data_IF_504493245859
#
_entry.id   IF_504493245859
#
_cell.length_a   1.000
_cell.length_b   1.000
_cell.length_c   1.000
_cell.angle_alpha   90.00
_cell.angle_beta   90.00
_cell.angle_gamma   90.00
#
_symmetry.space_group_name_H-M   'P 1'
#
loop_
_entity.id
_entity.type
_entity.pdbx_description
1 polymer ?
#
# COMPACT_ATOMS: atom_id res chain seq x y z
N UNK A 1 31.73 -4.17 3.28
CA UNK A 1 31.91 -3.42 4.24
C UNK A 1 30.57 -3.44 4.51
N UNK A 2 30.60 -2.48 5.74
CA UNK A 2 28.84 -1.96 6.09
C UNK A 2 28.48 -0.67 5.31
N UNK A 3 27.20 -0.73 5.27
CA UNK A 3 26.41 0.53 4.12
C UNK A 3 26.74 1.75 4.91
N UNK A 4 27.31 2.17 4.69
CA UNK A 4 27.38 4.23 4.67
C UNK A 4 26.30 4.33 5.67
N UNK A 5 25.76 4.92 6.74
CA UNK A 5 24.30 5.05 7.26
C UNK A 5 23.77 6.48 6.29
N UNK A 6 23.21 6.57 6.01
CA UNK A 6 22.49 7.66 5.12
C UNK A 6 20.93 8.49 5.77
N UNK A 7 20.45 9.38 5.63
CA UNK A 7 19.67 10.34 5.86
C UNK A 7 18.59 9.94 5.00
N UNK A 8 17.40 9.54 4.50
CA UNK A 8 16.53 9.48 3.22
C UNK A 8 15.14 10.48 4.05
N UNK A 9 14.90 11.05 3.45
CA UNK A 9 13.28 11.63 3.39
C UNK A 9 12.03 10.79 2.38
N UNK A 10 11.38 10.27 2.86
CA UNK A 10 10.09 10.11 2.33
C UNK A 10 9.12 10.66 1.90
N UNK A 11 8.83 11.04 0.58
CA UNK A 11 7.29 12.07 0.62
C UNK A 11 6.15 10.98 0.62
N UNK A 12 5.25 11.21 0.79
CA UNK A 12 3.99 10.00 0.81
C UNK A 12 2.66 10.65 1.02
N UNK A 13 2.38 11.61 0.57
CA UNK A 13 1.12 12.21 0.77
C UNK A 13 0.18 11.62 -0.63
N UNK A 14 -0.98 11.09 -0.10
CA UNK A 14 -2.15 10.75 -0.97
C UNK A 14 -3.26 10.61 -0.24
N UNK A 15 -4.43 10.28 -0.55
CA UNK A 15 -5.43 10.67 0.30
C UNK A 15 -6.32 9.49 0.75
N UNK A 16 -5.27 8.48 0.87
CA UNK A 16 -5.65 6.78 1.37
C UNK A 16 -4.42 6.27 2.33
N UNK A 17 -4.76 5.15 2.32
CA UNK A 17 -3.80 3.83 3.11
C UNK A 17 -2.62 3.69 2.24
N UNK A 18 -2.95 3.49 0.82
CA UNK A 18 -1.81 3.18 0.12
C UNK A 18 -0.42 3.76 -0.35
N UNK A 19 -0.57 4.88 -0.37
CA UNK A 19 1.01 5.79 -0.18
C UNK A 19 1.62 5.55 1.11
N UNK A 20 1.28 5.65 2.09
CA UNK A 20 1.61 5.75 3.45
C UNK A 20 1.87 3.94 3.76
N UNK A 21 1.50 2.63 3.26
CA UNK A 21 1.71 1.43 3.25
C UNK A 21 2.92 1.38 2.19
N UNK A 22 3.67 1.34 1.61
CA UNK A 22 4.22 1.77 0.08
C UNK A 22 5.57 2.13 0.94
N UNK A 23 5.16 3.40 1.12
CA UNK A 23 6.54 4.67 2.00
C UNK A 23 7.11 3.68 3.29
N UNK A 24 5.73 3.28 4.13
CA UNK A 24 6.32 2.38 5.10
C UNK A 24 7.12 1.07 5.15
N UNK A 25 6.54 0.30 4.13
CA UNK A 25 7.39 -0.94 3.78
C UNK A 25 8.71 -0.19 3.33
N UNK A 26 9.46 0.70 2.45
CA UNK A 26 10.58 0.79 2.22
C UNK A 26 11.22 1.79 3.53
N UNK A 27 10.78 2.28 3.86
CA UNK A 27 11.27 2.76 5.62
C UNK A 27 11.46 2.09 6.38
N UNK A 28 10.70 0.71 6.51
CA UNK A 28 10.96 -0.57 7.49
C UNK A 28 12.54 -0.86 6.93
N UNK A 29 13.14 -1.18 6.25
CA UNK A 29 14.16 -1.74 5.27
C UNK A 29 14.58 -0.85 5.11
N UNK A 30 14.66 0.24 4.89
CA UNK A 30 15.78 1.24 5.37
C UNK A 30 16.43 1.59 6.55
N UNK A 31 15.51 1.87 7.77
CA UNK A 31 15.75 1.30 8.99
C UNK A 31 17.03 0.21 9.24
N UNK A 32 16.01 -0.77 8.81
CA UNK A 32 16.45 -2.14 9.48
C UNK A 32 18.34 -2.03 8.73
N UNK A 33 18.51 -1.63 7.75
CA UNK A 33 19.74 -1.30 7.03
C UNK A 33 20.72 -0.26 7.80
N UNK A 34 20.20 0.36 8.92
CA UNK A 34 20.65 1.50 9.34
C UNK A 34 20.88 2.65 9.00
N UNK A 35 19.41 3.10 8.10
CA UNK A 35 19.42 4.26 7.77
C UNK A 35 18.51 5.16 8.58
N UNK A 36 18.08 6.38 8.92
CA UNK A 36 17.82 7.57 9.29
C UNK A 36 16.67 7.71 7.83
N UNK A 37 15.16 7.57 8.34
CA UNK A 37 14.25 7.99 7.63
C UNK A 37 13.18 8.75 8.57
N UNK A 38 12.89 10.02 7.67
CA UNK A 38 11.89 11.16 7.78
C UNK A 38 10.88 10.72 7.07
N UNK A 39 9.88 10.35 7.27
CA UNK A 39 8.36 9.63 6.50
C UNK A 39 7.19 11.25 6.65
N UNK A 40 7.08 11.64 5.78
CA UNK A 40 5.74 12.74 5.39
C UNK A 40 4.58 11.70 4.93
N UNK A 41 3.69 12.32 5.67
CA UNK A 41 2.80 11.61 5.37
C UNK A 41 1.16 12.49 5.49
N UNK A 42 0.12 12.25 4.76
CA UNK A 42 -0.67 13.32 4.85
C UNK A 42 -2.32 11.92 5.02
N UNK A 43 -2.34 10.85 5.50
CA UNK A 43 -2.84 9.59 5.23
C UNK A 43 -3.56 9.87 6.73
N UNK A 44 -5.44 9.95 6.28
CA UNK A 44 -6.42 9.98 7.57
C UNK A 44 -6.09 9.15 8.51
N UNK A 45 -5.62 7.98 8.62
CA UNK A 45 -4.96 6.68 9.35
C UNK A 45 -3.94 7.02 9.54
N UNK A 46 -3.14 7.71 9.48
CA UNK A 46 -1.61 7.95 10.14
C UNK A 46 -1.86 7.88 11.64
N UNK A 47 -2.46 8.60 12.39
CA UNK A 47 -2.76 9.08 13.69
C UNK A 47 -2.99 7.57 14.49
N UNK A 48 -3.84 7.26 13.97
CA UNK A 48 -4.11 5.87 14.68
C UNK A 48 -3.04 4.36 14.52
N UNK A 49 -2.08 4.44 13.63
CA UNK A 49 -1.51 3.44 13.01
C UNK A 49 -0.19 3.93 14.39
N UNK A 50 0.64 2.39 14.90
CA UNK A 50 1.65 2.46 15.77
C UNK A 50 2.80 2.28 14.73
N UNK A 51 2.58 4.11 13.59
CA UNK A 51 4.27 3.63 12.85
C UNK A 51 5.35 3.90 13.58
N UNK A 52 5.78 4.83 14.59
CA UNK A 52 6.97 4.91 14.99
C UNK A 52 7.66 3.62 15.84
N UNK A 53 6.92 2.89 16.28
CA UNK A 53 7.33 1.54 17.26
C UNK A 53 7.28 0.92 15.72
N UNK A 54 6.47 0.45 15.02
CA UNK A 54 6.61 -0.46 13.86
C UNK A 54 7.90 -0.37 12.81
N UNK A 55 7.99 0.90 12.42
CA UNK A 55 9.57 1.62 11.67
C UNK A 55 10.88 1.69 12.50
N UNK A 56 10.86 1.52 14.06
CA UNK A 56 11.82 1.56 14.79
C UNK A 56 12.62 3.05 15.25
N UNK A 57 13.18 2.47 15.71
CA UNK A 57 13.90 3.89 16.19
C UNK A 57 14.90 5.09 15.23
N UNK A 58 15.05 4.49 13.93
CA UNK A 58 15.74 5.30 13.19
C UNK A 58 14.64 5.59 11.80
N UNK A 59 13.07 5.62 12.63
CA UNK A 59 11.95 6.91 11.49
C UNK A 59 11.55 7.93 12.29
N UNK A 60 11.65 8.75 11.78
CA UNK A 60 10.73 10.02 12.07
C UNK A 60 9.34 10.03 11.07
N UNK A 61 7.76 10.25 11.82
CA UNK A 61 7.22 10.21 11.14
C UNK A 61 6.47 11.87 11.21
N UNK A 62 6.33 12.74 10.33
CA UNK A 62 5.93 13.47 10.58
C UNK A 62 4.43 14.04 9.57
N UNK A 63 3.70 13.78 10.01
CA UNK A 63 2.01 13.74 9.76
C UNK A 63 1.70 15.61 9.21
N UNK A 64 0.93 15.84 7.80
CA UNK A 64 0.17 16.73 7.57
C UNK A 64 -1.04 16.64 7.56
N UNK A 65 -1.88 17.66 7.84
CA UNK A 65 -2.98 17.55 8.17
C UNK A 65 -3.85 17.36 6.78
N UNK A 66 -4.66 16.29 6.28
CA UNK A 66 -5.35 16.07 5.22
C UNK A 66 -6.10 16.69 4.46
N UNK A 67 -6.83 17.82 5.66
CA UNK A 67 -8.02 19.15 4.86
C UNK A 67 -7.04 20.12 4.52
N UNK A 68 -5.56 20.33 4.40
CA UNK A 68 -4.76 21.76 4.31
C UNK A 68 -5.50 21.75 2.85
N UNK A 69 -5.55 23.08 2.32
CA UNK A 69 -5.45 23.74 1.23
C UNK A 69 -4.24 23.61 0.36
N UNK A 70 -4.28 23.98 -0.90
CA UNK A 70 -2.93 23.77 -1.76
C UNK A 70 -2.00 24.78 -1.24
N UNK A 71 -2.08 26.30 -0.44
CA UNK A 71 -1.24 26.73 0.10
C UNK A 71 -0.30 26.17 1.12
N UNK A 72 -1.30 25.82 2.18
CA UNK A 72 -1.20 24.87 3.17
C UNK A 72 -0.66 24.05 3.05
N UNK A 73 -0.37 23.14 1.97
CA UNK A 73 0.47 22.17 1.63
C UNK A 73 1.64 22.67 1.08
N UNK A 74 1.67 23.38 0.66
CA UNK A 74 2.62 23.92 -0.28
C UNK A 74 3.74 24.47 0.90
N UNK A 75 3.05 25.21 1.56
CA UNK A 75 4.29 25.32 3.23
C UNK A 75 4.92 24.22 3.99
N UNK A 76 3.49 23.45 4.40
CA UNK A 76 4.07 22.33 5.08
C UNK A 76 4.83 21.55 4.84
N UNK A 77 4.90 21.09 3.03
CA UNK A 77 6.15 20.42 2.39
C UNK A 77 7.44 21.40 2.72
N UNK A 78 7.37 22.62 2.44
CA UNK A 78 8.17 23.36 2.04
C UNK A 78 8.87 23.46 3.69
N UNK A 79 8.39 23.88 4.55
CA UNK A 79 9.15 23.80 5.70
C UNK A 79 10.16 22.86 6.04
N UNK A 80 9.07 20.98 5.94
CA UNK A 80 9.61 20.24 5.69
C UNK A 80 10.82 19.34 5.22
N UNK A 81 11.00 20.03 3.90
CA UNK A 81 11.96 20.20 2.87
C UNK A 81 13.20 20.59 3.64
N UNK A 82 12.77 22.34 4.06
CA UNK A 82 14.16 22.80 4.95
C UNK A 82 14.99 22.61 6.16
N UNK A 83 13.97 20.93 6.93
CA UNK A 83 14.66 21.53 8.48
C UNK A 83 16.15 20.62 8.08
N UNK A 84 16.17 20.19 7.27
CA UNK A 84 17.16 19.23 6.91
C UNK A 84 18.01 19.07 6.18
N UNK A 85 18.77 18.67 5.64
CA UNK A 85 19.67 18.23 3.78
C UNK A 85 19.77 16.47 3.89
N UNK A 86 18.59 15.56 3.74
CA UNK A 86 19.00 14.44 3.21
C UNK A 86 20.10 14.23 2.34
N UNK A 87 20.41 12.53 2.26
CA UNK A 87 21.48 12.19 1.55
C UNK A 87 20.30 12.03 -0.08
N UNK A 88 18.65 11.51 0.13
CA UNK A 88 18.30 11.02 -0.74
C UNK A 88 17.26 11.90 -0.62
N UNK A 89 16.92 12.32 -1.66
CA UNK A 89 14.56 12.18 -1.39
C UNK A 89 14.08 11.18 -2.14
N UNK A 90 12.84 10.54 -1.44
CA UNK A 90 12.38 10.05 -2.15
C UNK A 90 10.80 10.14 -2.51
N UNK A 91 9.94 10.14 -3.46
CA UNK A 91 8.70 10.63 -4.23
C UNK A 91 8.37 9.68 -4.39
N UNK A 92 7.00 9.51 -3.45
CA UNK A 92 5.91 8.04 -3.47
C UNK A 92 4.72 8.77 -4.82
N UNK A 93 4.90 8.26 -5.97
CA UNK A 93 3.68 8.36 -7.12
C UNK A 93 3.66 9.48 -7.77
N UNK A 94 3.65 10.84 -6.75
CA UNK A 94 3.13 11.96 -7.61
C UNK A 94 4.78 12.46 -8.12
N UNK A 95 5.33 12.95 -9.10
CA UNK A 95 6.38 13.81 -9.55
C UNK A 95 6.60 14.78 -9.04
N UNK A 96 4.79 15.21 -9.36
CA UNK A 96 4.55 16.87 -9.16
C UNK A 96 4.20 17.44 -7.49
N UNK A 97 4.20 16.17 -6.72
CA UNK A 97 3.61 16.40 -5.59
C UNK A 97 1.57 16.41 -5.55
N UNK A 98 1.08 16.50 -4.41
CA UNK A 98 -0.36 15.64 -4.27
C UNK A 98 -0.78 17.17 -5.08
N UNK A 99 -0.39 18.53 -4.64
CA UNK A 99 -1.23 19.68 -4.94
C UNK A 99 -0.20 20.47 -5.90
N UNK A 100 0.79 19.78 -6.72
CA UNK A 100 1.85 20.22 -7.41
C UNK A 100 2.36 21.10 -7.10
N UNK A 101 2.99 21.23 -5.51
CA UNK A 101 3.87 21.85 -4.76
C UNK A 101 5.92 21.36 -4.93
N UNK A 102 6.20 20.09 -5.35
CA UNK A 102 7.07 19.43 -5.89
C UNK A 102 7.67 20.69 -7.25
N UNK A 103 7.24 20.69 -7.77
CA UNK A 103 7.33 21.83 -9.27
C UNK A 103 8.30 22.63 -8.74
N UNK A 104 8.05 23.80 -7.78
CA UNK A 104 8.78 24.78 -7.03
C UNK A 104 9.95 24.73 -5.93
N UNK A 105 9.37 23.35 -5.76
CA UNK A 105 10.72 22.63 -4.41
C UNK A 105 11.27 22.19 -4.65
N UNK A 106 11.40 20.78 -5.74
CA UNK A 106 12.45 19.82 -6.69
C UNK A 106 13.50 20.90 -6.72
N UNK A 107 13.30 21.61 -7.45
CA UNK A 107 14.53 22.49 -7.89
C UNK A 107 15.73 22.77 -6.56
N UNK A 108 15.19 23.33 -5.30
CA UNK A 108 15.95 23.25 -4.12
C UNK A 108 16.50 22.48 -3.51
N UNK A 109 15.95 21.28 -3.80
CA UNK A 109 16.51 19.96 -3.27
C UNK A 109 18.20 19.86 -4.11
N UNK A 110 18.99 19.85 -3.25
CA UNK A 110 20.43 18.82 -3.84
C UNK A 110 20.74 17.66 -3.92
N UNK A 111 19.56 16.79 -2.68
CA UNK A 111 19.94 15.67 -3.03
C UNK A 111 19.74 14.84 -4.16
N UNK A 112 20.03 13.63 -4.59
CA UNK A 112 19.65 12.84 -5.47
C UNK A 112 18.10 12.40 -4.93
N UNK A 113 16.97 12.42 -6.38
CA UNK A 113 15.61 12.52 -6.14
C UNK A 113 15.41 11.43 -6.72
N UNK A 114 14.43 10.17 -6.28
CA UNK A 114 13.80 8.89 -6.61
C UNK A 114 12.41 9.04 -6.39
N UNK A 115 11.84 8.58 -7.96
CA UNK A 115 10.52 8.12 -7.58
C UNK A 115 9.79 6.92 -7.53
N UNK A 116 9.25 6.93 -6.81
CA UNK A 116 8.68 5.53 -6.80
C UNK A 116 7.38 5.60 -8.12
N UNK A 117 7.71 5.08 -9.38
CA UNK A 117 7.06 5.14 -10.29
C UNK A 117 6.30 4.04 -10.28
N UNK A 118 4.79 4.47 -10.41
CA UNK A 118 3.46 3.54 -10.47
C UNK A 118 2.42 3.94 -11.53
N UNK A 119 1.52 2.55 -11.72
CA UNK A 119 0.79 3.52 -12.65
C UNK A 119 -0.20 4.16 -12.52
N UNK A 120 -0.11 5.11 -13.94
CA UNK A 120 -0.29 6.33 -14.14
C UNK A 120 -1.87 6.49 -14.75
N UNK A 121 -2.92 7.02 -14.73
CA UNK A 121 -3.91 7.33 -15.66
C UNK A 121 -3.31 8.00 -16.76
N UNK A 122 -3.19 7.72 -18.05
CA UNK A 122 -3.26 8.56 -19.33
C UNK A 122 -3.72 10.10 -19.25
N UNK A 123 -4.83 10.10 -18.86
CA UNK A 123 -5.69 11.39 -18.90
C UNK A 123 -4.43 12.11 -17.89
N UNK A 124 -4.50 11.52 -16.71
CA UNK A 124 -3.52 12.76 -15.83
C UNK A 124 -2.32 13.21 -16.06
N UNK A 125 -1.14 12.12 -17.11
CA UNK A 125 -0.08 11.68 -17.35
C UNK A 125 0.37 13.30 -18.66
N UNK A 126 -0.84 13.10 -19.42
CA UNK A 126 -0.91 14.16 -20.48
C UNK A 126 -1.13 15.70 -19.39
N UNK A 127 -2.35 15.67 -19.07
CA UNK A 127 -2.76 16.84 -18.49
C UNK A 127 -1.71 17.71 -17.70
N UNK A 128 -1.01 16.91 -17.10
CA UNK A 128 -0.33 17.63 -15.82
C UNK A 128 1.25 17.55 -16.04
N UNK A 129 1.43 17.36 -17.58
CA UNK A 129 3.04 16.95 -18.22
C UNK A 129 3.74 16.20 -17.57
N UNK A 130 3.70 15.09 -17.10
CA UNK A 130 4.59 13.86 -16.26
C UNK A 130 5.44 13.69 -16.37
N UNK A 131 5.44 13.43 -17.76
CA UNK A 131 6.82 13.54 -18.41
C UNK A 131 7.90 14.02 -18.49
N UNK A 132 7.68 15.64 -18.55
CA UNK A 132 8.29 16.56 -18.23
C UNK A 132 9.01 16.39 -16.39
N UNK A 133 7.74 16.52 -16.12
CA UNK A 133 8.15 16.47 -14.31
C UNK A 133 9.19 14.97 -14.03
N UNK A 134 8.68 13.86 -14.57
CA UNK A 134 9.59 12.19 -14.09
C UNK A 134 11.32 12.75 -14.33
N UNK A 135 11.86 13.79 -15.24
CA UNK A 135 13.01 13.93 -15.57
C UNK A 135 13.53 14.58 -15.06
N UNK A 136 12.62 15.62 -13.59
CA UNK A 136 13.57 15.80 -12.88
C UNK A 136 13.97 14.63 -11.80
N UNK A 137 14.26 13.29 -11.60
CA UNK A 137 14.38 12.70 -10.93
C UNK A 137 15.68 11.83 -11.25
N UNK A 138 16.69 11.59 -10.23
CA UNK A 138 17.84 10.80 -10.89
C UNK A 138 17.27 8.97 -11.00
N UNK A 139 16.74 8.42 -10.28
CA UNK A 139 16.18 7.31 -10.44
C UNK A 139 14.32 7.35 -10.56
N UNK A 140 13.76 6.34 -10.99
CA UNK A 140 12.62 5.96 -11.23
C UNK A 140 12.89 4.34 -10.66
N UNK A 141 11.94 4.23 -9.43
CA UNK A 141 11.84 2.60 -9.49
C UNK A 141 9.99 2.49 -9.29
N UNK A 142 10.31 1.09 -10.09
CA UNK A 142 9.13 0.59 -10.73
C UNK A 142 8.31 -0.47 -9.72
N UNK A 143 7.39 -0.48 -8.98
CA UNK A 143 7.34 -1.78 -7.68
C UNK A 143 6.11 -2.57 -8.74
N UNK A 144 6.33 -3.41 -9.27
CA UNK A 144 6.22 -4.83 -9.79
C UNK A 144 4.77 -4.38 -10.60
N UNK A 145 4.47 -3.45 -11.32
CA UNK A 145 3.34 -3.09 -12.58
C UNK A 145 4.03 -1.98 -13.51
N UNK A 146 3.16 -2.60 -14.34
CA UNK A 146 3.48 -1.45 -15.81
C UNK A 146 3.11 0.20 -15.67
N UNK A 147 3.99 0.51 -16.17
CA UNK A 147 4.02 2.54 -15.09
C UNK A 147 4.43 2.78 -16.95
N UNK A 148 3.57 4.21 -16.79
CA UNK A 148 3.72 4.82 -18.44
C UNK A 148 5.58 5.23 -18.79
N UNK A 149 6.41 5.06 -17.73
CA UNK A 149 7.80 5.49 -17.60
C UNK A 149 8.78 4.29 -16.98
N UNK A 150 8.13 3.32 -17.79
CA UNK A 150 9.00 1.47 -16.60
C UNK A 150 10.27 1.47 -17.98
N UNK A 151 10.09 2.06 -18.96
CA UNK A 151 11.35 1.93 -19.77
C UNK A 151 12.57 2.96 -19.68
N UNK A 152 12.22 3.63 -19.22
CA UNK A 152 12.83 5.57 -18.91
C UNK A 152 14.05 4.93 -18.77
N UNK A 153 15.47 5.48 -19.23
CA UNK A 153 17.11 4.99 -18.97
C UNK A 153 17.22 5.03 -17.26
N UNK A 154 16.55 5.48 -16.54
CA UNK A 154 17.09 5.52 -15.14
C UNK A 154 15.84 5.27 -14.51
N UNK A 155 14.99 4.37 -14.84
CA UNK A 155 14.04 3.22 -14.77
C UNK A 155 14.53 2.06 -13.68
N UNK A 156 14.20 1.44 -12.87
CA UNK A 156 14.82 0.29 -12.13
C UNK A 156 13.18 -0.75 -11.62
N UNK A 157 12.89 -1.56 -12.61
CA UNK A 157 12.08 -2.44 -12.03
C UNK A 157 12.47 -3.42 -11.16
N UNK A 158 11.35 -3.25 -9.72
CA UNK A 158 11.50 -4.22 -9.03
C UNK A 158 10.79 -5.51 -8.92
N UNK A 159 10.22 -6.41 -7.97
CA UNK A 159 8.92 -7.32 -7.73
C UNK A 159 8.13 -6.73 -6.97
N UNK A 160 6.97 -6.40 -6.55
CA UNK A 160 6.17 -5.65 -6.20
C UNK A 160 6.42 -5.54 -4.27
N UNK A 161 6.18 -4.31 -3.78
CA UNK A 161 6.65 -3.88 -2.53
C UNK A 161 5.11 -4.66 -1.68
N UNK A 162 5.68 -5.13 -0.67
CA UNK A 162 4.94 -5.91 0.04
C UNK A 162 5.32 -5.56 1.98
N UNK A 163 4.75 -4.62 2.62
CA UNK A 163 4.70 -4.65 4.18
C UNK A 163 5.57 -5.47 5.04
N UNK A 164 5.66 -6.60 4.68
CA UNK A 164 6.19 -8.13 5.03
C UNK A 164 6.83 -9.06 4.35
N UNK A 165 8.17 -9.47 4.69
CA UNK A 165 8.45 -10.76 4.00
C UNK A 165 7.72 -11.95 4.48
N UNK A 166 7.68 -12.96 3.50
CA UNK A 166 7.42 -13.96 3.57
C UNK A 166 7.50 -14.85 5.08
N UNK A 167 8.50 -14.74 5.70
CA UNK A 167 8.77 -15.73 6.96
C UNK A 167 8.56 -14.75 7.68
N UNK A 168 7.73 -13.11 8.15
CA UNK A 168 7.25 -12.66 8.87
C UNK A 168 5.43 -12.59 8.89
N UNK A 169 4.89 -13.72 8.52
CA UNK A 169 3.88 -14.27 8.38
C UNK A 169 3.18 -14.49 9.40
N UNK A 170 2.40 -14.50 10.35
CA UNK A 170 1.85 -15.51 11.03
C UNK A 170 1.58 -16.89 10.71
N UNK A 171 1.76 -17.95 10.95
CA UNK A 171 0.75 -19.44 10.23
C UNK A 171 -0.69 -19.48 10.46
N UNK A 172 -1.14 -20.05 9.55
CA UNK A 172 -2.80 -19.90 9.37
C UNK A 172 -3.28 -20.17 10.51
N UNK A 173 -2.93 -21.37 11.52
CA UNK A 173 -3.69 -21.39 12.86
C UNK A 173 -3.59 -19.38 13.49
N UNK A 174 -2.02 -19.12 13.88
CA UNK A 174 -1.92 -17.60 14.67
C UNK A 174 -2.62 -16.59 13.96
N UNK A 175 -3.09 -16.98 12.51
CA UNK A 175 -3.68 -15.77 12.12
C UNK A 175 -4.99 -15.54 12.00
N UNK A 176 -5.50 -17.14 12.32
CA UNK A 176 -7.00 -17.11 12.70
C UNK A 176 -7.21 -17.15 13.93
N UNK A 177 -6.44 -17.38 14.73
CA UNK A 177 -6.49 -16.98 16.68
C UNK A 177 -6.58 -15.06 16.69
N UNK A 178 -5.56 -14.84 15.83
CA UNK A 178 -5.71 -13.17 15.50
C UNK A 178 -6.94 -12.88 14.73
N UNK A 179 -7.67 -13.34 14.24
CA UNK A 179 -8.71 -12.90 13.52
C UNK A 179 -9.64 -13.37 14.25
N UNK A 180 -9.38 -13.56 15.67
CA UNK A 180 -10.75 -14.13 17.15
C UNK A 180 -11.47 -15.43 16.66
N UNK A 181 -11.01 -16.02 16.17
CA UNK A 181 -11.37 -17.45 16.32
C UNK A 181 -10.74 -18.93 16.76
N UNK A 182 -11.71 -19.63 17.38
CA UNK A 182 -11.12 -20.68 18.39
C UNK A 182 -10.76 -21.72 17.68
N UNK A 183 -9.51 -22.41 18.35
CA UNK A 183 -8.86 -23.56 17.84
C UNK A 183 -10.01 -24.33 17.06
N UNK A 184 -10.63 -24.93 17.28
CA UNK A 184 -11.93 -25.74 16.74
C UNK A 184 -12.43 -25.25 15.60
N UNK A 185 -12.46 -24.10 15.48
CA UNK A 185 -13.08 -23.35 14.78
C UNK A 185 -12.88 -23.68 12.95
N UNK A 186 -13.56 -24.46 12.46
CA UNK A 186 -13.13 -24.49 10.83
C UNK A 186 -13.77 -24.11 9.78
N UNK A 187 -14.78 -22.93 9.93
CA UNK A 187 -15.24 -22.43 8.95
C UNK A 187 -14.68 -21.67 7.93
N UNK A 188 -14.39 -21.48 7.01
CA UNK A 188 -13.46 -20.25 6.08
C UNK A 188 -13.71 -19.25 6.78
N UNK A 189 -12.70 -18.41 6.46
CA UNK A 189 -12.91 -16.59 6.37
C UNK A 189 -12.74 -16.12 5.11
N UNK A 190 -13.75 -14.90 5.34
CA UNK A 190 -13.95 -14.30 4.63
C UNK A 190 -13.95 -12.57 5.12
N UNK A 191 -12.75 -12.33 4.65
CA UNK A 191 -11.77 -10.99 5.19
C UNK A 191 -12.62 -9.58 3.94
N UNK A 192 -13.18 -8.83 4.58
CA UNK A 192 -13.17 -7.63 3.95
C UNK A 192 -12.79 -6.66 4.28
N UNK A 193 -11.98 -5.97 3.32
CA UNK A 193 -11.39 -4.25 3.58
C UNK A 193 -11.79 -3.16 2.68
N UNK A 194 -11.76 -2.16 3.20
CA UNK A 194 -12.11 -0.82 2.47
C UNK A 194 -11.26 -0.02 3.73
N UNK A 195 -10.02 0.54 3.34
CA UNK A 195 -9.24 2.24 3.26
C UNK A 195 -9.23 2.92 2.70
N UNK A 196 -10.20 2.87 1.72
CA UNK A 196 -10.17 4.59 1.04
C UNK A 196 -10.41 5.19 1.20
N UNK A 197 -11.74 6.04 0.60
CA UNK A 197 -12.20 7.13 1.37
C UNK A 197 -13.29 7.06 2.29
N UNK A 198 -13.87 7.80 3.00
CA UNK A 198 -15.09 7.76 3.90
C UNK A 198 -16.05 7.03 3.39
N UNK A 199 -16.48 7.72 1.93
CA UNK A 199 -17.76 6.41 1.59
C UNK A 199 -17.44 4.63 1.88
N UNK A 200 -16.47 4.42 1.31
CA UNK A 200 -15.74 3.49 0.86
C UNK A 200 -15.41 2.53 2.05
N UNK A 201 -15.12 3.22 2.88
CA UNK A 201 -15.38 2.18 4.61
C UNK A 201 -16.58 1.72 4.85
N UNK A 202 -17.75 3.18 4.49
CA UNK A 202 -19.16 2.51 5.02
C UNK A 202 -19.43 1.63 3.45
N UNK A 203 -18.88 1.60 2.98
CA UNK A 203 -19.57 0.46 1.99
C UNK A 203 -18.90 -1.37 2.43
N UNK A 204 -17.90 -1.09 2.93
CA UNK A 204 -17.25 -2.14 3.28
C UNK A 204 -18.21 -2.88 4.60
N UNK A 205 -18.43 -2.36 5.27
CA UNK A 205 -19.40 -2.22 6.14
C UNK A 205 -20.68 -3.13 6.00
N UNK A 206 -21.33 -2.43 4.69
CA UNK A 206 -22.47 -2.95 4.35
C UNK A 206 -22.42 -4.34 3.65
N UNK A 207 -21.50 -4.27 2.86
CA UNK A 207 -20.97 -5.42 2.37
C UNK A 207 -20.44 -6.71 3.65
N UNK A 208 -19.92 -6.63 4.62
CA UNK A 208 -20.02 -7.05 5.84
C UNK A 208 -21.10 -7.64 6.20
N UNK A 209 -22.36 -6.76 6.06
CA UNK A 209 -23.72 -7.25 6.91
C UNK A 209 -24.13 -7.99 6.11
N UNK A 210 -23.94 -7.58 4.70
CA UNK A 210 -24.82 -8.44 3.69
C UNK A 210 -24.43 -9.79 3.35
N UNK A 211 -22.50 -10.21 3.33
CA UNK A 211 -22.36 -11.75 3.44
C UNK A 211 -22.31 -11.89 4.45
N UNK A 212 -22.67 -11.35 5.86
CA UNK A 212 -22.62 -11.92 7.13
C UNK A 212 -24.06 -12.88 7.11
N UNK A 213 -25.48 -11.97 6.73
CA UNK A 213 -26.40 -12.97 6.15
C UNK A 213 -26.33 -14.02 5.69
N UNK A 214 -25.70 -13.65 4.52
CA UNK A 214 -25.49 -14.63 3.21
C UNK A 214 -25.23 -15.91 3.42
N UNK A 215 -23.66 -16.06 4.11
CA UNK A 215 -23.28 -17.14 4.99
C UNK A 215 -22.92 -17.87 6.09
N UNK A 216 -24.40 -17.16 7.02
CA UNK A 216 -24.77 -17.38 8.05
C UNK A 216 -24.47 -19.02 8.27
N UNK A 217 -23.51 -19.33 9.50
CA UNK A 217 -22.93 -20.61 10.11
C UNK A 217 -22.12 -21.08 8.85
N UNK A 218 -21.94 -20.62 7.52
CA UNK A 218 -21.22 -21.65 6.82
C UNK A 218 -19.80 -20.57 6.46
N UNK A 219 -19.40 -19.18 7.08
CA UNK A 219 -18.11 -18.74 6.92
C UNK A 219 -18.47 -17.90 8.14
N UNK A 220 -16.83 -17.64 8.49
CA UNK A 220 -16.42 -16.33 9.48
C UNK A 220 -15.99 -15.17 8.45
N UNK A 221 -17.39 -14.23 8.74
CA UNK A 221 -17.36 -12.84 8.07
C UNK A 221 -16.51 -11.46 8.74
N UNK A 222 -15.21 -11.28 8.34
CA UNK A 222 -14.59 -10.36 8.94
C UNK A 222 -14.26 -9.02 8.34
N UNK A 223 -14.70 -8.19 9.13
CA UNK A 223 -14.10 -6.56 8.69
C UNK A 223 -13.16 -6.21 8.92
N UNK A 224 -12.22 -5.88 8.40
CA UNK A 224 -10.32 -5.49 8.50
C UNK A 224 -10.50 -4.10 8.16
N UNK A 225 -10.14 -3.41 9.37
CA UNK A 225 -9.44 -2.04 9.46
C UNK A 225 -8.18 -2.00 10.11
N UNK A 226 -7.52 -0.69 9.50
CA UNK A 226 -6.40 -0.56 9.92
C UNK A 226 -5.88 -0.03 11.33
N UNK A 227 -7.22 1.13 11.58
CA UNK A 227 -7.42 1.79 13.02
C UNK A 227 -8.53 1.24 13.68
N UNK A 228 -8.31 1.96 14.66
CA UNK A 228 -10.01 1.72 15.87
C UNK A 228 -10.98 1.81 14.72
N UNK A 229 -12.33 0.90 14.74
CA UNK A 229 -13.21 1.00 14.25
C UNK A 229 -14.38 0.44 15.11
N UNK A 230 -15.35 0.85 15.55
CA UNK A 230 -16.66 0.15 16.98
C UNK A 230 -16.98 -0.87 16.18
N UNK A 231 -17.12 -1.32 14.77
CA UNK A 231 -17.83 -2.69 13.99
C UNK A 231 -16.51 -3.20 13.75
N UNK A 232 -15.67 -2.82 13.10
CA UNK A 232 -14.18 -3.62 12.33
C UNK A 232 -13.25 -4.02 13.76
N UNK A 233 -12.46 -5.36 13.03
CA UNK A 233 -11.54 -5.90 13.23
C UNK A 233 -10.07 -4.97 13.47
N UNK A 234 -9.39 -4.28 14.56
CA UNK A 234 -8.02 -3.56 14.05
C UNK A 234 -7.19 -4.69 13.73
N UNK A 235 -6.65 -4.24 12.28
CA UNK A 235 -5.45 -5.53 11.90
C UNK A 235 -4.74 -4.48 11.15
N UNK A 236 -3.63 -4.18 11.37
CA UNK A 236 -2.83 -3.26 10.70
C UNK A 236 -1.33 -4.20 11.15
N UNK A 237 -0.17 -4.58 10.05
CA UNK A 237 -0.45 -4.82 8.45
C UNK A 237 -1.33 -5.85 8.21
N UNK A 238 -2.48 -5.75 7.34
CA UNK A 238 -3.42 -6.70 7.28
C UNK A 238 -3.02 -7.97 6.57
N UNK A 239 -2.05 -7.74 5.85
CA UNK A 239 -0.55 -8.80 5.31
C UNK A 239 -0.25 -9.69 6.47
N UNK A 240 -0.32 -9.68 7.92
CA UNK A 240 0.26 -10.25 8.97
C UNK A 240 -1.18 -11.75 8.82
N UNK A 241 -2.40 -11.24 8.72
CA UNK A 241 -2.83 -12.72 8.76
C UNK A 241 -3.91 -12.88 7.46
N UNK A 242 -3.36 -12.82 6.62
CA UNK A 242 -3.59 -13.16 5.33
C UNK A 242 -3.96 -14.46 5.02
N UNK A 243 -2.63 -15.39 5.66
CA UNK A 243 -2.99 -17.14 5.77
C UNK A 243 -4.20 -17.56 6.21
N UNK A 244 -4.94 -16.81 6.89
CA UNK A 244 -5.81 -17.02 8.09
C UNK A 244 -7.26 -16.86 6.94
N UNK A 245 -7.32 -15.97 5.84
CA UNK A 245 -8.03 -15.33 5.13
C UNK A 245 -8.35 -16.46 4.18
N UNK A 246 -10.08 -16.78 3.89
CA UNK A 246 -9.82 -17.85 2.33
C UNK A 246 -10.33 -17.30 1.69
N UNK A 247 -11.30 -15.94 1.53
CA UNK A 247 -11.46 -15.27 0.34
C UNK A 247 -11.10 -13.76 1.18
N UNK A 248 -10.31 -13.00 0.11
CA UNK A 248 -10.19 -11.60 0.08
C UNK A 248 -11.14 -10.47 -0.30
N UNK A 249 -12.10 -9.68 -0.07
CA UNK A 249 -13.35 -8.79 -0.75
C UNK A 249 -12.77 -7.16 -0.60
N UNK A 250 -12.14 -6.80 -1.53
CA UNK A 250 -11.50 -5.15 -1.22
C UNK A 250 -12.23 -4.26 -2.66
N UNK A 251 -11.10 -3.25 -2.54
CA UNK A 251 -11.04 -2.56 -3.96
C UNK A 251 -9.70 -2.97 -5.00
N UNK A 252 -9.58 -2.96 -6.22
CA UNK A 252 -8.42 -3.49 -7.39
C UNK A 252 -7.28 -2.70 -7.22
N UNK A 253 -6.96 -1.98 -4.99
CA UNK A 253 -5.65 -1.14 -4.99
C UNK A 253 -4.46 -1.65 -5.29
N UNK A 254 -3.53 -1.32 -5.10
CA UNK A 254 -1.69 -2.12 -5.21
C UNK A 254 -1.69 -2.64 -4.20
N UNK A 255 -1.73 -2.40 -2.76
CA UNK A 255 -1.16 -3.54 -1.93
C UNK A 255 -2.20 -4.39 -1.72
N UNK A 256 -3.60 -3.99 -1.80
CA UNK A 256 -4.64 -5.22 -1.98
C UNK A 256 -4.27 -6.03 -2.93
N UNK A 257 -4.34 -6.19 -4.31
CA UNK A 257 -3.82 -6.76 -4.96
C UNK A 257 -2.73 -7.95 -4.97
N UNK A 258 -1.78 -6.69 -4.55
CA UNK A 258 -0.42 -7.70 -4.45
C UNK A 258 -0.15 -8.39 -3.24
N UNK A 259 -1.31 -8.01 -2.21
CA UNK A 259 -0.92 -8.91 -0.84
C UNK A 259 -1.90 -9.74 -1.08
N UNK A 260 -2.42 -10.00 -1.81
CA UNK A 260 -3.61 -11.01 -2.24
C UNK A 260 -2.87 -12.01 -2.72
N UNK A 261 -2.29 -12.01 -4.17
CA UNK A 261 -1.14 -12.36 -5.01
C UNK A 261 -0.09 -13.13 -4.16
N UNK A 262 0.78 -12.49 -3.41
CA UNK A 262 1.78 -12.90 -2.62
C UNK A 262 1.49 -14.09 -1.67
N UNK A 263 0.14 -14.03 -1.14
CA UNK A 263 -0.62 -14.92 -0.24
C UNK A 263 -0.98 -16.35 -1.05
N UNK A 264 -1.62 -15.61 -2.07
CA UNK A 264 -2.59 -16.85 -3.33
C UNK A 264 -3.92 -16.98 -2.36
N UNK A 265 -4.24 -15.54 -1.72
CA UNK A 265 -5.91 -15.71 -1.42
C UNK A 265 -6.59 -15.22 -2.26
N UNK A 266 -7.92 -16.23 -2.85
CA UNK A 266 -8.63 -15.37 -3.73
C UNK A 266 -9.27 -13.88 -3.21
N UNK A 267 -9.31 -12.82 -4.60
CA UNK A 267 -9.80 -11.82 -4.49
C UNK A 267 -10.80 -11.82 -5.22
N UNK A 268 -11.94 -10.86 -4.66
CA UNK A 268 -12.97 -10.35 -5.19
C UNK A 268 -13.38 -8.98 -4.89
N UNK A 269 -12.97 -7.79 -6.32
CA UNK A 269 -13.09 -6.81 -5.96
C UNK A 269 -13.14 -5.86 -6.88
N UNK A 270 -13.53 -4.94 -6.71
CA UNK A 270 -14.24 -3.63 -6.97
C UNK A 270 -13.25 -2.58 -7.93
N UNK A 271 -13.40 -2.70 -8.88
CA UNK A 271 -12.21 -1.83 -10.08
C UNK A 271 -12.90 -0.01 -9.46
N UNK A 272 -12.58 0.74 -8.39
CA UNK A 272 -13.02 1.89 -8.52
C UNK A 272 -12.63 2.73 -9.61
N UNK A 273 -13.03 3.85 -9.76
CA UNK A 273 -12.99 4.40 -10.87
C UNK A 273 -11.97 5.56 -9.87
N UNK A 274 -11.15 6.05 -10.69
CA UNK A 274 -9.62 7.19 -9.75
C UNK A 274 -8.88 7.94 -10.75
N UNK A 275 -9.04 9.42 -9.92
CA UNK A 275 -8.35 10.08 -11.40
C UNK A 275 -7.08 9.75 -11.69
N UNK A 276 -6.48 9.50 -10.51
CA UNK A 276 -4.68 8.79 -11.09
C UNK A 276 -4.27 7.30 -11.13
N UNK A 277 -5.39 6.69 -11.12
CA UNK A 277 -5.24 5.44 -10.66
C UNK A 277 -5.81 4.02 -11.30
N UNK A 278 -5.31 3.42 -12.14
CA UNK A 278 -6.73 2.38 -13.41
C UNK A 278 -6.36 0.96 -12.74
N UNK A 279 -7.28 0.73 -11.39
CA UNK A 279 -7.66 -0.10 -10.61
C UNK A 279 -8.08 -1.73 -11.64
N UNK A 280 -8.97 -1.75 -12.48
CA UNK A 280 -9.52 -1.77 -13.27
C UNK A 280 -8.34 -2.97 -14.14
N UNK A 281 -7.06 -2.38 -14.24
CA UNK A 281 -6.00 -3.39 -15.10
C UNK A 281 -5.56 -4.06 -13.99
N UNK A 282 -5.30 -3.95 -13.10
CA UNK A 282 -4.55 -4.88 -11.64
C UNK A 282 -5.67 -6.21 -11.61
N UNK A 283 -7.15 -5.77 -11.90
CA UNK A 283 -7.80 -7.40 -11.49
C UNK A 283 -8.28 -7.91 -12.98
N UNK A 284 -7.96 -9.32 -12.64
CA UNK A 284 -8.20 -10.35 -14.05
C UNK A 284 -10.03 -10.36 -13.87
N UNK A 285 -10.33 -10.84 -14.85
CA UNK A 285 -11.82 -10.89 -15.17
C UNK A 285 -11.99 -11.68 -13.62
N UNK A 286 -12.00 -12.85 -13.30
CA UNK A 286 -12.18 -13.63 -12.46
C UNK A 286 -12.56 -12.95 -11.46
N UNK A 287 -11.33 -11.74 -10.76
CA UNK A 287 -11.58 -11.01 -9.33
C UNK A 287 -12.14 -9.95 -9.64
N UNK A 288 -12.63 -9.82 -10.69
CA UNK A 288 -13.36 -8.21 -10.76
C UNK A 288 -14.88 -8.19 -10.81
N UNK A 289 -15.66 -7.60 -10.08
CA UNK A 289 -17.04 -7.30 -9.84
C UNK A 289 -17.76 -5.87 -9.83
N UNK A 290 -19.19 -5.75 -10.64
CA UNK A 290 -19.35 -4.66 -11.38
C UNK A 290 -20.64 -4.16 -9.81
N UNK A 291 -21.09 -5.61 -9.31
CA UNK A 291 -22.36 -4.72 -8.59
C UNK A 291 -22.05 -6.22 -6.99
N UNK A 292 -23.22 -5.34 -6.41
CA UNK A 292 -23.11 -6.62 -5.02
C UNK A 292 -23.55 -8.46 -4.90
N UNK A 293 -24.84 -8.25 -6.12
CA UNK A 293 -24.95 -9.93 -6.13
C UNK A 293 -23.83 -10.37 -6.77
N UNK A 294 -23.07 -9.70 -7.85
CA UNK A 294 -21.86 -10.43 -8.27
C UNK A 294 -21.06 -10.93 -7.52
N UNK A 295 -20.56 -9.67 -6.49
CA UNK A 295 -19.91 -10.33 -5.47
C UNK A 295 -20.38 -11.50 -4.66
N UNK A 296 -21.69 -11.11 -4.18
CA UNK A 296 -22.03 -12.62 -3.33
C UNK A 296 -22.02 -13.68 -3.74
N UNK A 297 -22.35 -13.89 -5.49
CA UNK A 297 -22.02 -15.18 -5.95
C UNK A 297 -20.78 -15.46 -6.31
N UNK A 298 -20.00 -14.50 -6.42
CA UNK A 298 -18.37 -14.73 -6.73
C UNK A 298 -17.54 -15.40 -4.90
N UNK A 299 -18.32 -14.46 -3.91
CA UNK A 299 -17.44 -15.26 -2.77
C UNK A 299 -18.14 -16.94 -2.04
N UNK A 300 -19.52 -16.79 -2.37
CA UNK A 300 -20.14 -18.14 -2.30
C UNK A 300 -19.72 -19.48 -3.53
N UNK A 301 -19.32 -19.16 -4.21
CA UNK A 301 -18.75 -19.90 -5.63
C UNK A 301 -17.16 -20.12 -4.99
N UNK A 302 -16.69 -19.62 -4.55
CA UNK A 302 -14.83 -19.77 -4.29
C UNK A 302 -15.16 -20.34 -2.60
N UNK A 303 -15.94 -20.43 -1.96
CA UNK A 303 -16.02 -20.88 -0.68
C UNK A 303 -16.45 -22.62 -1.06
N UNK A 304 -16.84 -22.46 -2.39
CA UNK A 304 -17.50 -24.07 -2.54
C UNK A 304 -16.18 -24.93 -2.97
N UNK A 305 -15.23 -24.28 -3.86
CA UNK A 305 -13.80 -24.88 -4.01
C UNK A 305 -12.90 -25.65 -2.89
N UNK A 306 -12.59 -26.87 -2.79
CA UNK A 306 -11.70 -27.92 -2.13
C UNK A 306 -10.42 -27.79 -2.26
N UNK A 307 -9.97 -27.39 -1.09
CA UNK A 307 -8.28 -27.40 -0.95
C UNK A 307 -7.66 -26.58 -1.59
N UNK A 308 -8.03 -25.38 -1.91
CA UNK A 308 -7.25 -24.96 -2.45
C UNK A 308 -6.48 -23.82 -1.70
N UNK A 309 -6.22 -23.89 -0.35
CA UNK A 309 -5.31 -23.60 0.68
C UNK A 309 -3.93 -24.08 0.90
N UNK A 310 -3.80 -25.28 -0.33
CA UNK A 310 -2.77 -26.34 0.54
C UNK A 310 -2.02 -25.76 -1.15
N UNK A 311 -2.74 -25.41 -2.25
CA UNK A 311 -1.56 -24.95 -2.87
C UNK A 311 -1.07 -23.49 -3.05
N UNK A 312 -1.23 -22.87 -1.72
CA UNK A 312 -0.52 -21.03 -1.35
C UNK A 312 0.95 -21.26 -1.39
N UNK A 313 1.44 -20.04 -2.22
CA UNK A 313 2.37 -19.78 -2.28
C UNK A 313 3.17 -19.55 -0.77
N UNK A 314 3.96 -20.18 -0.08
CA UNK A 314 4.97 -20.34 0.99
C UNK A 314 5.76 -18.68 1.38
N UNK A 315 6.79 -18.68 0.13
CA UNK A 315 7.43 -17.37 0.05
C UNK A 315 6.96 -16.70 -1.61
N UNK A 316 7.47 -15.26 -1.24
CA UNK A 316 7.60 -14.47 -2.68
C UNK A 316 8.99 -13.58 -2.18
N UNK A 317 8.72 -12.85 -3.64
CA UNK A 317 10.21 -12.23 -3.89
C UNK A 317 9.49 -10.44 -3.51
N UNK A 318 9.81 -9.82 -2.61
CA UNK A 318 9.31 -8.83 -1.54
C UNK A 318 10.49 -7.49 -2.59
N UNK A 319 10.24 -7.28 -3.32
CA UNK A 319 10.77 -5.94 -4.08
C UNK A 319 11.55 -4.49 -3.64
N UNK A 320 10.69 -4.18 -2.03
CA UNK A 320 11.18 -3.76 -1.60
C UNK A 320 12.71 -3.59 -1.11
N UNK A 321 13.40 -4.49 -1.01
CA UNK A 321 15.36 -4.79 -0.80
C UNK A 321 15.55 -4.61 -1.94
N UNK A 322 15.20 -4.90 -3.40
CA UNK A 322 15.78 -4.48 -4.42
C UNK A 322 15.80 -2.79 -4.83
N UNK A 323 14.72 -2.07 -4.07
CA UNK A 323 14.38 -1.09 -4.34
C UNK A 323 15.42 -0.01 -3.44
N UNK A 324 15.63 -0.80 -1.72
CA UNK A 324 16.50 0.10 -1.10
C UNK A 324 18.24 -0.05 -1.80
N UNK A 325 18.25 -1.28 -2.05
CA UNK A 325 19.43 -1.32 -2.56
C UNK A 325 19.91 -0.13 -4.30
N UNK A 326 18.80 -0.26 -5.14
CA UNK A 326 18.98 0.60 -6.27
C UNK A 326 19.13 2.04 -5.97
N UNK A 327 18.64 2.51 -4.32
CA UNK A 327 18.40 4.36 -3.57
C UNK A 327 19.49 3.96 -2.94
N UNK A 328 20.21 3.07 -2.10
CA UNK A 328 21.45 3.22 -1.65
C UNK A 328 22.65 4.08 -2.44
N UNK A 329 22.44 3.28 -3.74
CA UNK A 329 23.58 3.17 -4.71
C UNK A 329 23.64 4.55 -5.32
N UNK A 330 22.41 4.84 -5.50
CA UNK A 330 21.75 6.56 -5.97
C UNK A 330 22.84 7.94 -5.13
N UNK A 331 22.49 7.46 -3.43
CA UNK A 331 22.40 8.31 -2.44
C UNK A 331 24.14 7.88 -2.73
N UNK A 332 25.18 7.35 -2.64
CA UNK A 332 26.16 7.51 -2.43
C UNK A 332 26.72 9.10 -3.29
#
# INVERSE_FOLDING_TARGET
MAARRQHWRLYALGGGLGHLTRAAALARVAVGRGHAVDLLTNSPFAPGLPLESWLGPGATVHRVDSRLDKAGTVAAVGAWLAESTPDVLVVDTFPRGLAGELVTLLPTVRAPRVLVHRDLNPVYVERFDVAHAVDAFDLLVVPGEDAPFAHHPRAVRTAPWLLLDADALLSREQARRRLGLDDGDSRPVVAVMGCGRPEEVAEAGETVNRLRTLLAGQAAVMWLVPTDHASGLTVWPALAVMRGVDVLVGAGGYNTVQEARATGTPLVAWARPRLYDRQALRLTEAERVGDAVELEAKVASLLLLPGWYDARPSAWLNGVHAAVEAIERVAR
#
